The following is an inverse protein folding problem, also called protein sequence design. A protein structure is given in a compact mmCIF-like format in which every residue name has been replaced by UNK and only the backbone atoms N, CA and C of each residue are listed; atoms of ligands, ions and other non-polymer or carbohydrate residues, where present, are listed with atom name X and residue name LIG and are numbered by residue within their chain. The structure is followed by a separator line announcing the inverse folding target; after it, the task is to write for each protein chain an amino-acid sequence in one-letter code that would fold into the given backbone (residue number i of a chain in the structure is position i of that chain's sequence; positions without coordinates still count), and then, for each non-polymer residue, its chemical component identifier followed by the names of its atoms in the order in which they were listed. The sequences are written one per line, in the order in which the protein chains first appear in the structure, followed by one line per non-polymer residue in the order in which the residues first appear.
data_IF_943315355019
#
_entry.id   IF_943315355019
#
_cell.length_a   1.000
_cell.length_b   1.000
_cell.length_c   1.000
_cell.angle_alpha   90.00
_cell.angle_beta   90.00
_cell.angle_gamma   90.00
#
_symmetry.space_group_name_H-M   'P 1'
#
loop_
_entity.id
_entity.type
_entity.pdbx_description
1 polymer ?
#
# COMPACT_ATOMS: atom_id res chain seq x y z
N UNK A 1 -2.91 -1.74 22.28
CA UNK A 1 -4.06 -1.38 21.56
C UNK A 1 -4.29 -2.13 19.88
N UNK A 2 -5.20 -2.25 20.16
CA UNK A 2 -5.30 -3.27 18.77
C UNK A 2 -5.06 -2.41 17.68
N UNK A 3 -4.53 -3.10 16.60
CA UNK A 3 -5.27 -2.20 15.08
C UNK A 3 -6.61 -2.34 14.58
N UNK A 4 -6.94 -1.33 13.84
CA UNK A 4 -8.38 -1.21 13.38
C UNK A 4 -8.68 -0.10 12.28
N UNK A 5 -10.07 -0.49 11.60
CA UNK A 5 -10.46 -0.16 10.73
C UNK A 5 -11.68 0.45 10.55
N UNK A 6 -11.65 1.73 10.42
CA UNK A 6 -12.81 2.62 10.34
C UNK A 6 -13.23 3.11 8.74
N UNK A 7 -14.93 2.35 8.49
CA UNK A 7 -15.45 3.07 7.06
C UNK A 7 -16.67 4.44 7.58
N UNK A 8 -16.27 5.68 6.60
CA UNK A 8 -17.81 6.00 7.15
C UNK A 8 -18.01 6.72 5.22
N UNK A 9 -19.19 6.97 5.27
CA UNK A 9 -19.82 7.06 4.43
C UNK A 9 -20.79 9.00 4.87
N UNK A 10 -20.67 9.76 3.55
CA UNK A 10 -21.04 11.40 3.28
C UNK A 10 -21.67 11.76 2.63
N UNK A 11 -21.86 12.82 2.22
CA UNK A 11 -23.00 13.06 1.07
C UNK A 11 -24.16 12.39 0.14
N UNK A 12 -24.79 11.66 1.45
CA UNK A 12 -25.50 10.77 0.72
C UNK A 12 -25.07 9.42 0.50
N UNK A 13 -23.66 8.76 0.19
CA UNK A 13 -22.60 7.67 -0.15
C UNK A 13 -21.84 8.29 -1.48
N UNK A 14 -22.13 9.94 -1.25
CA UNK A 14 -20.83 9.87 -2.62
C UNK A 14 -19.48 10.16 -1.92
N UNK A 15 -19.34 10.25 -1.09
CA UNK A 15 -18.04 10.38 -0.61
C UNK A 15 -17.67 8.96 0.43
N UNK A 16 -16.63 8.26 0.39
CA UNK A 16 -16.59 7.51 1.55
C UNK A 16 -14.98 7.73 2.02
N UNK A 17 -14.76 7.50 3.49
CA UNK A 17 -13.68 7.62 3.95
C UNK A 17 -13.36 6.38 4.41
N UNK A 18 -12.09 5.90 4.44
CA UNK A 18 -11.41 5.13 5.38
C UNK A 18 -10.17 5.24 6.59
N UNK A 19 -10.18 5.08 7.67
CA UNK A 19 -9.23 5.36 7.92
C UNK A 19 -8.45 3.90 9.01
N UNK A 20 -7.49 3.80 9.19
CA UNK A 20 -6.57 2.67 9.76
C UNK A 20 -5.57 2.81 10.51
N UNK A 21 -5.31 2.26 11.38
CA UNK A 21 -4.51 2.01 12.46
C UNK A 21 -3.47 0.93 11.88
N UNK A 22 -2.53 0.77 11.33
CA UNK A 22 -1.50 -0.71 11.24
C UNK A 22 -0.19 -1.02 12.04
N UNK A 23 -0.14 -0.47 13.51
CA UNK A 23 0.97 0.26 14.32
C UNK A 23 1.62 -1.40 14.95
N UNK A 24 0.71 -2.64 14.95
CA UNK A 24 1.02 -3.98 15.29
C UNK A 24 1.35 -4.69 13.78
N UNK A 25 0.48 -4.55 13.24
CA UNK A 25 0.65 -5.17 11.82
C UNK A 25 1.39 -4.62 11.32
N UNK A 26 2.54 -3.51 10.90
CA UNK A 26 3.85 -3.16 10.58
C UNK A 26 4.51 -3.37 11.34
N UNK A 27 5.03 -3.24 12.75
CA UNK A 27 5.31 -3.79 13.67
C UNK A 27 6.24 -5.17 13.52
N UNK A 28 5.00 -6.13 13.28
CA UNK A 28 5.03 -7.70 13.10
C UNK A 28 5.66 -8.14 11.91
N UNK A 29 5.13 -7.30 10.55
CA UNK A 29 5.86 -7.33 9.60
C UNK A 29 7.43 -6.95 9.35
N UNK A 30 8.23 -5.55 10.27
CA UNK A 30 9.33 -5.34 10.39
C UNK A 30 9.89 -6.53 11.39
N UNK A 31 9.78 -7.44 12.00
CA UNK A 31 10.06 -8.62 13.04
C UNK A 31 10.29 -9.51 12.40
N UNK A 32 9.62 -9.87 11.25
CA UNK A 32 9.39 -10.77 10.57
C UNK A 32 10.40 -11.13 9.20
N UNK A 33 10.65 -9.86 8.90
CA UNK A 33 11.29 -9.58 7.34
C UNK A 33 12.59 -8.65 7.89
N UNK A 34 13.05 -8.78 8.94
CA UNK A 34 14.04 -7.57 9.37
C UNK A 34 14.79 -6.58 8.46
N UNK A 35 13.27 -5.60 8.77
CA UNK A 35 13.84 -4.06 7.38
C UNK A 35 14.35 -3.13 8.43
N UNK A 36 14.83 -2.52 7.32
CA UNK A 36 15.97 -1.56 8.05
C UNK A 36 14.91 0.08 8.05
N UNK A 37 15.23 0.91 8.85
CA UNK A 37 14.24 1.83 8.98
C UNK A 37 13.71 2.70 7.12
N UNK A 38 14.43 2.91 6.63
CA UNK A 38 13.32 3.11 5.41
C UNK A 38 12.75 1.78 4.88
N UNK A 39 13.01 1.16 4.60
CA UNK A 39 12.33 -0.25 3.96
C UNK A 39 10.75 -0.53 4.91
N UNK A 40 11.59 -0.50 6.32
CA UNK A 40 9.86 -0.20 7.29
C UNK A 40 9.02 0.80 6.74
N UNK A 41 8.96 1.92 6.71
CA UNK A 41 8.49 2.71 6.64
C UNK A 41 7.95 2.42 5.10
N UNK A 42 8.45 1.93 3.77
CA UNK A 42 8.18 1.74 2.38
C UNK A 42 6.79 0.44 2.20
N UNK A 43 7.52 -0.71 3.41
CA UNK A 43 6.98 -1.79 3.70
C UNK A 43 5.54 -1.27 4.41
N UNK A 44 5.14 -0.52 5.50
CA UNK A 44 4.29 -0.02 6.41
C UNK A 44 2.88 0.62 5.49
N UNK A 45 4.28 1.67 4.93
CA UNK A 45 2.43 2.52 3.88
C UNK A 45 1.82 1.73 2.73
N UNK A 46 2.81 0.48 1.76
CA UNK A 46 2.21 -0.46 1.53
C UNK A 46 1.06 -1.47 2.12
N UNK A 47 1.27 -2.08 3.17
CA UNK A 47 0.82 -2.73 4.21
C UNK A 47 -0.77 -1.90 4.49
N UNK A 48 -0.32 -0.62 4.68
CA UNK A 48 -1.49 0.50 5.43
C UNK A 48 -2.30 0.68 3.96
N UNK A 49 -1.87 0.73 2.80
CA UNK A 49 -3.05 0.95 1.53
C UNK A 49 -3.31 -0.06 1.08
N UNK A 50 -2.95 -1.71 1.23
CA UNK A 50 -3.12 -2.82 1.41
C UNK A 50 -4.85 -3.12 2.09
N UNK A 51 -4.33 -2.94 2.94
CA UNK A 51 -5.33 -3.00 3.82
C UNK A 51 -6.91 -2.27 3.95
N UNK A 52 -6.17 -0.83 3.68
CA UNK A 52 -7.36 -0.29 3.06
C UNK A 52 -8.58 -0.56 1.70
N UNK A 53 -7.31 -0.92 0.81
CA UNK A 53 -8.03 -1.45 -0.49
C UNK A 53 -8.68 -2.57 -0.13
N UNK A 54 -8.37 -3.71 1.01
CA UNK A 54 -8.96 -4.65 0.97
C UNK A 54 -10.13 -4.63 1.25
N UNK A 55 -10.43 -3.86 2.52
CA UNK A 55 -11.70 -3.11 3.17
C UNK A 55 -12.63 -2.78 1.85
N UNK A 56 -12.25 -2.47 0.88
CA UNK A 56 -13.32 -2.19 -0.19
C UNK A 56 -13.65 -3.27 -0.91
N UNK A 57 -13.30 -4.76 -0.91
CA UNK A 57 -13.71 -5.62 -1.33
C UNK A 57 -14.67 -6.72 -0.72
N UNK A 58 -15.51 -7.67 -1.04
CA UNK A 58 -16.40 -8.07 -0.51
C UNK A 58 -16.37 -9.89 0.06
N UNK A 59 -16.83 -10.66 0.56
CA UNK A 59 -16.87 -11.38 0.81
C UNK A 59 -15.17 -12.48 1.33
N UNK A 60 -15.27 -13.61 0.11
CA UNK A 60 -14.05 -13.87 0.40
C UNK A 60 -12.72 -13.51 -0.46
N UNK A 61 -13.10 -12.31 -1.10
CA UNK A 61 -12.32 -11.80 -2.65
C UNK A 61 -10.96 -11.48 -1.66
N UNK A 62 -10.28 -11.45 -2.71
CA UNK A 62 -8.50 -10.56 -2.39
C UNK A 62 -7.84 -9.89 -3.27
N UNK A 63 -6.64 -9.08 -2.97
CA UNK A 63 -5.61 -8.25 -4.04
C UNK A 63 -4.33 -8.63 -3.59
N UNK A 64 -3.32 -8.42 -4.45
CA UNK A 64 -2.39 -8.45 -4.43
C UNK A 64 -2.02 -6.82 -5.37
N UNK A 65 -0.75 -6.33 -4.70
CA UNK A 65 -0.44 -5.42 -4.70
C UNK A 65 1.31 -5.05 -4.71
N UNK A 66 1.27 -4.86 -5.96
CA UNK A 66 3.03 -4.66 -6.32
C UNK A 66 3.53 -3.49 -6.54
N UNK A 67 4.62 -2.88 -5.97
CA UNK A 67 5.20 -1.59 -5.96
C UNK A 67 6.29 -1.92 -6.69
N UNK A 68 6.73 -1.14 -8.12
CA UNK A 68 8.16 -1.95 -8.51
C UNK A 68 8.72 -0.41 -9.43
N UNK A 69 9.44 -0.11 -8.19
CA UNK A 69 10.23 1.14 -8.45
C UNK A 69 12.04 0.51 -9.33
N UNK A 70 12.26 1.63 -9.78
CA UNK A 70 14.19 1.55 -9.87
C UNK A 70 14.98 1.96 -8.82
N UNK A 71 14.34 1.87 -7.70
CA UNK A 71 15.08 1.71 -6.81
C UNK A 71 15.30 0.45 -5.40
N UNK A 72 16.58 0.96 -4.98
CA UNK A 72 17.20 -0.65 -4.17
C UNK A 72 16.12 -1.37 -3.31
N UNK A 73 15.31 -0.88 -2.93
CA UNK A 73 14.28 -1.68 -2.39
C UNK A 73 13.63 -3.15 -3.25
N UNK A 74 13.34 -2.74 -4.96
CA UNK A 74 13.20 -3.60 -5.58
C UNK A 74 11.76 -3.93 -5.16
N UNK A 75 10.69 -5.01 -5.93
CA UNK A 75 9.46 -4.60 -5.87
C UNK A 75 8.85 -4.86 -4.36
N UNK A 76 7.95 -4.32 -4.03
CA UNK A 76 7.35 -4.50 -2.79
C UNK A 76 6.22 -5.22 -2.89
N UNK A 77 5.74 -6.45 -2.67
CA UNK A 77 4.27 -7.62 -2.48
C UNK A 77 3.40 -7.13 -1.11
N UNK A 78 2.55 -7.07 -1.76
CA UNK A 78 1.01 -6.78 -0.63
C UNK A 78 0.20 -7.94 -0.96
N UNK A 79 -0.51 -9.11 -0.02
CA UNK A 79 -1.49 -9.01 -0.20
C UNK A 79 -2.72 -9.15 0.78
N UNK A 80 -3.68 -8.94 0.29
CA UNK A 80 -4.54 -8.06 1.04
C UNK A 80 -6.39 -8.66 1.22
N UNK A 81 -7.02 -9.28 1.94
CA UNK A 81 -8.22 -9.89 1.57
C UNK A 81 -9.48 -8.92 2.38
N UNK A 82 -10.58 -9.01 2.16
CA UNK A 82 -11.70 -8.31 2.80
C UNK A 82 -11.85 -8.61 4.11
N UNK A 83 -11.53 -9.53 4.70
CA UNK A 83 -11.74 -10.14 6.12
C UNK A 83 -10.76 -8.56 6.76
N UNK A 84 -9.85 -8.11 5.96
CA UNK A 84 -8.85 -7.33 6.94
C UNK A 84 -7.10 -7.97 7.03
N UNK A 85 -6.95 -9.37 6.57
CA UNK A 85 -6.19 -9.93 7.09
C UNK A 85 -4.90 -9.14 5.57
N UNK A 86 -3.66 -8.60 6.31
CA UNK A 86 -3.12 -7.87 5.01
C UNK A 86 -1.33 -8.80 5.44
N UNK A 87 -0.68 -9.29 4.24
CA UNK A 87 0.78 -9.61 4.67
C UNK A 87 1.52 -9.66 3.23
N UNK A 88 2.77 -8.83 3.65
CA UNK A 88 3.48 -8.23 2.63
C UNK A 88 4.98 -8.19 3.17
N UNK A 89 5.96 -7.93 1.86
CA UNK A 89 7.65 -7.99 1.50
C UNK A 89 8.12 -7.18 0.81
N UNK A 90 9.47 -6.68 1.27
CA UNK A 90 10.24 -5.87 0.25
C UNK A 90 10.99 -6.78 -0.25
N UNK A 91 11.83 -6.36 -0.83
CA UNK A 91 12.37 -7.95 -1.78
C UNK A 91 13.98 -7.37 -0.98
N UNK A 92 14.26 -6.50 -0.83
CA UNK A 92 15.83 -5.78 -0.02
C UNK A 92 14.73 -5.24 0.97
N UNK A 93 15.45 -5.71 2.61
CA UNK A 93 14.42 -5.30 3.48
C UNK A 93 15.83 -4.18 4.08
N UNK A 94 16.78 -4.69 3.67
CA UNK A 94 18.00 -3.56 4.11
C UNK A 94 18.31 -2.78 3.52
N UNK A 95 17.64 -1.72 3.18
CA UNK A 95 17.77 -0.61 2.63
C UNK A 95 17.24 0.80 4.03
N UNK A 96 18.14 1.83 3.83
CA UNK A 96 18.35 2.90 4.78
C UNK A 96 18.64 3.79 4.17
N UNK A 97 18.14 5.19 4.55
CA UNK A 97 18.21 6.67 3.82
C UNK A 97 18.46 7.43 5.08
N UNK A 98 19.55 8.67 4.70
CA UNK A 98 19.02 9.22 6.14
C UNK A 98 17.65 10.53 5.92
N UNK A 99 17.10 10.59 7.11
CA UNK A 99 16.06 11.33 6.70
C UNK A 99 16.03 13.03 6.72
N UNK A 100 15.23 13.58 6.16
CA UNK A 100 15.53 15.25 5.84
C UNK A 100 15.78 15.65 7.57
N UNK A 101 16.29 16.88 7.44
CA UNK A 101 16.29 17.76 8.92
C UNK A 101 15.37 17.61 9.51
N UNK A 102 13.88 17.29 9.06
CA UNK A 102 12.26 17.22 10.27
C UNK A 102 12.19 16.42 10.34
N UNK A 103 13.26 15.01 10.09
CA UNK A 103 13.06 13.56 10.78
C UNK A 103 11.67 12.94 9.50
N UNK A 104 12.16 13.54 8.72
CA UNK A 104 10.99 12.62 7.37
C UNK A 104 12.00 11.87 6.65
N UNK A 105 11.02 10.15 6.78
CA UNK A 105 12.09 9.43 6.45
C UNK A 105 11.87 9.68 4.30
N UNK A 106 13.15 9.46 3.74
CA UNK A 106 13.22 9.51 1.90
C UNK A 106 12.57 8.52 1.42
N UNK A 107 11.15 8.11 1.47
CA UNK A 107 10.73 6.65 0.94
C UNK A 107 11.07 6.48 -0.56
N UNK A 108 11.25 7.43 -1.08
CA UNK A 108 11.75 7.64 -2.70
C UNK A 108 12.51 7.09 -3.10
N UNK A 109 13.70 7.50 -1.93
CA UNK A 109 14.84 6.94 -2.40
C UNK A 109 15.03 5.47 -2.19
N UNK A 110 14.10 4.69 -1.67
CA UNK A 110 14.29 2.93 -1.42
C UNK A 110 13.22 3.04 -2.61
N UNK A 111 12.15 3.24 -2.97
CA UNK A 111 11.11 2.77 -3.77
C UNK A 111 11.65 3.30 -5.14
N UNK A 112 12.29 4.12 -5.61
CA UNK A 112 12.70 4.91 -6.99
C UNK A 112 11.38 5.85 -6.90
N UNK A 113 11.43 6.81 -8.26
CA UNK A 113 10.80 7.47 -8.95
C UNK A 113 10.48 7.03 -10.37
N UNK A 114 10.70 5.94 -10.36
CA UNK A 114 10.20 5.29 -12.23
C UNK A 114 9.83 3.97 -11.67
N UNK A 115 8.59 3.68 -12.26
CA UNK A 115 8.37 2.34 -12.30
C UNK A 115 6.16 2.14 -12.08
N UNK A 116 6.39 1.49 -11.55
CA UNK A 116 4.22 0.99 -11.74
C UNK A 116 4.16 0.66 -10.41
N UNK A 117 3.04 1.24 -10.18
CA UNK A 117 1.83 0.04 -9.06
C UNK A 117 0.99 -0.85 -9.93
N UNK A 118 1.18 -1.88 -9.33
CA UNK A 118 0.02 -2.90 -10.18
C UNK A 118 -0.81 -3.48 -8.90
N UNK A 119 -2.07 -3.84 -9.43
CA UNK A 119 -2.71 -3.92 -8.39
C UNK A 119 -3.89 -5.44 -8.81
N UNK A 120 -3.72 -6.56 -8.70
CA UNK A 120 -4.12 -7.83 -8.96
C UNK A 120 -5.34 -8.16 -8.27
N UNK A 121 -7.00 -7.61 -8.66
CA UNK A 121 -7.68 -8.36 -7.97
C UNK A 121 -8.50 -9.46 -8.45
N UNK A 122 -8.58 -10.95 -7.16
CA UNK A 122 -9.68 -11.62 -7.44
C UNK A 122 -10.86 -11.62 -6.61
N UNK A 123 -11.85 -11.41 -7.31
CA UNK A 123 -13.63 -10.81 -7.45
C UNK A 123 -13.95 -11.91 -7.75
N UNK A 124 -13.62 -13.34 -7.46
CA UNK A 124 -14.57 -14.29 -8.55
C UNK A 124 -15.03 -14.94 -9.65
N UNK A 125 -14.33 -13.80 -10.38
CA UNK A 125 -14.41 -13.73 -11.89
C UNK A 125 -12.86 -14.86 -12.57
N UNK A 126 -13.50 -15.78 -13.88
CA UNK A 126 -12.76 -16.25 -14.50
C UNK A 126 -11.42 -15.89 -14.69
N UNK A 127 -10.90 -14.48 -14.66
CA UNK A 127 -10.00 -14.08 -15.03
C UNK A 127 -9.90 -12.57 -13.74
N UNK A 128 -8.86 -12.74 -13.20
CA UNK A 128 -8.32 -11.26 -12.25
C UNK A 128 -8.61 -9.88 -12.90
N UNK A 129 -9.41 -9.19 -12.32
CA UNK A 129 -9.35 -7.64 -12.49
C UNK A 129 -7.58 -6.99 -12.23
N UNK A 130 -6.89 -6.32 -13.31
CA UNK A 130 -5.68 -5.87 -12.82
C UNK A 130 -5.73 -4.61 -13.67
N UNK A 131 -5.36 -3.29 -12.74
CA UNK A 131 -5.12 -1.97 -12.76
C UNK A 131 -3.39 -2.11 -12.53
N UNK A 132 -3.32 -1.13 -13.26
CA UNK A 132 -1.98 -0.71 -12.62
C UNK A 132 -1.39 0.94 -13.43
N UNK A 133 -0.40 1.91 -12.87
CA UNK A 133 -0.84 3.09 -13.00
C UNK A 133 1.19 3.40 -12.82
N UNK A 134 1.71 4.59 -13.39
CA UNK A 134 3.06 4.65 -13.24
C UNK A 134 3.64 5.31 -12.23
N UNK A 135 4.25 4.80 -11.10
CA UNK A 135 4.97 5.93 -9.96
C UNK A 135 5.06 7.36 -10.12
N UNK A 136 4.89 7.88 -9.75
CA UNK A 136 4.65 9.31 -9.55
C UNK A 136 5.38 10.28 -8.89
N UNK A 137 5.60 10.01 -7.52
CA UNK A 137 6.79 10.52 -6.34
C UNK A 137 7.88 9.38 -5.79
N UNK A 138 7.15 7.94 -5.52
CA UNK A 138 7.73 7.03 -4.76
C UNK A 138 7.40 7.70 -3.40
N UNK A 139 6.37 8.30 -2.61
CA UNK A 139 6.67 8.91 -1.49
C UNK A 139 5.16 7.23 -1.23
N UNK A 140 4.54 6.69 -1.86
CA UNK A 140 3.71 5.68 -1.44
C UNK A 140 2.39 6.55 -1.88
N UNK A 141 2.52 7.36 -1.11
CA UNK A 141 0.93 8.30 -0.61
C UNK A 141 0.34 8.61 -1.87
N UNK A 142 0.93 9.11 -2.62
CA UNK A 142 0.43 10.23 -4.46
C UNK A 142 0.68 9.27 -5.03
N UNK A 143 1.37 7.82 -5.09
CA UNK A 143 1.24 6.98 -5.80
C UNK A 143 -0.25 6.38 -5.86
N UNK A 144 -0.38 5.99 -4.82
CA UNK A 144 -1.62 5.57 -4.48
C UNK A 144 -3.12 6.09 -5.09
N UNK A 145 -2.73 7.89 -4.92
CA UNK A 145 -3.96 8.26 -4.98
C UNK A 145 -4.07 8.44 -6.35
N UNK A 146 -2.97 8.57 -7.40
CA UNK A 146 -2.32 8.35 -8.46
C UNK A 146 -3.64 7.26 -9.19
N UNK A 147 -2.88 6.13 -8.58
CA UNK A 147 -3.41 4.88 -9.09
C UNK A 147 -5.29 4.79 -9.17
N UNK A 148 -5.58 5.10 -8.07
CA UNK A 148 -7.18 5.33 -7.98
C UNK A 148 -7.40 6.38 -8.97
N UNK A 149 -7.15 7.41 -9.25
CA UNK A 149 -7.63 8.07 -10.53
C UNK A 149 -7.72 7.88 -11.64
N UNK A 150 -6.73 7.22 -12.01
CA UNK A 150 -6.40 6.90 -13.50
C UNK A 150 -6.82 5.51 -13.64
N UNK A 151 -6.27 4.60 -13.08
CA UNK A 151 -7.20 2.94 -12.81
C UNK A 151 -8.33 2.35 -12.77
N UNK A 152 -8.47 3.01 -11.45
CA UNK A 152 -9.94 2.85 -10.97
C UNK A 152 -10.79 4.19 -11.06
N UNK A 153 -10.97 4.53 -11.94
CA UNK A 153 -11.22 6.25 -11.75
C UNK A 153 -11.96 7.12 -11.03
N UNK A 154 -11.23 6.55 -9.64
CA UNK A 154 -12.23 7.38 -8.53
C UNK A 154 -11.23 8.62 -8.13
N UNK A 155 -11.60 9.55 -8.15
CA UNK A 155 -10.88 10.76 -7.55
C UNK A 155 -10.52 10.74 -5.82
N UNK A 156 -9.40 10.78 -5.37
CA UNK A 156 -9.15 9.99 -4.08
C UNK A 156 -8.08 11.06 -3.53
N UNK A 157 -8.04 10.61 -1.77
CA UNK A 157 -6.92 11.62 -1.29
C UNK A 157 -6.33 10.51 -0.42
N UNK A 158 -5.07 10.06 -0.39
CA UNK A 158 -4.61 9.01 0.30
C UNK A 158 -3.67 9.89 1.56
#
# INVERSE_FOLDING_TARGET
MKDYLVKALAFDGEVRAYSVRTTNTVSEAQKRHDTWRTASAALGRSLTAGTIMGAMLKGDQKLTIKVEGNGPIGPILVDAHANGDVRGYVTNPHVDFEGTEQGKLRVYQAVGTEGFVTVIKDIGMREPFVGQSPIVSGELGEDFTYYFAVSEQTPSSV
#
